data_IF_432237269374
#
_entry.id   IF_432237269374
#
_cell.length_a   1.000
_cell.length_b   1.000
_cell.length_c   1.000
_cell.angle_alpha   90.00
_cell.angle_beta   90.00
_cell.angle_gamma   90.00
#
_symmetry.space_group_name_H-M   'P 1'
#
loop_
_entity.id
_entity.type
_entity.pdbx_description
1 polymer ?
#
# COMPACT_ATOMS: atom_id res chain seq x y z
N UNK A 1 -12.88 6.27 2.10
CA UNK A 1 -11.84 5.26 2.12
C UNK A 1 -11.21 6.21 0.30
N UNK A 2 -10.00 6.05 0.11
CA UNK A 2 -9.48 6.52 -1.39
C UNK A 2 -9.51 4.58 -2.12
N UNK A 3 -10.23 4.01 -2.68
CA UNK A 3 -10.33 3.00 -3.60
C UNK A 3 -8.70 2.68 -3.70
N UNK A 4 -8.32 1.81 -4.18
CA UNK A 4 -6.73 1.58 -4.79
C UNK A 4 -7.66 0.74 -6.15
N UNK A 5 -8.18 -0.25 -5.79
CA UNK A 5 -8.36 -0.95 -7.14
C UNK A 5 -7.90 -2.11 -6.95
N UNK A 6 -6.90 -2.67 -6.11
CA UNK A 6 -5.90 -3.65 -5.30
C UNK A 6 -6.57 -4.57 -4.02
N UNK A 7 -7.34 -5.36 -4.84
CA UNK A 7 -8.15 -6.15 -3.40
C UNK A 7 -6.97 -6.00 -2.07
N UNK A 8 -5.85 -6.58 -2.31
CA UNK A 8 -4.71 -7.01 -0.94
C UNK A 8 -4.85 -5.06 -0.03
N UNK A 9 -4.93 -4.27 -0.77
CA UNK A 9 -5.05 -3.17 -0.24
C UNK A 9 -6.26 -2.76 0.48
N UNK A 10 -7.34 -2.53 -0.58
CA UNK A 10 -8.90 -2.01 -0.36
C UNK A 10 -9.12 -3.23 0.61
N UNK A 11 -9.27 -4.55 0.62
CA UNK A 11 -10.02 -5.11 2.02
C UNK A 11 -9.14 -5.43 3.15
N UNK A 12 -8.23 -5.37 3.23
CA UNK A 12 -7.04 -5.23 4.33
C UNK A 12 -6.17 -4.12 5.36
N UNK A 13 -5.58 -3.59 4.12
CA UNK A 13 -5.30 -1.95 4.57
C UNK A 13 -5.75 -0.90 3.98
N UNK A 14 -6.86 -0.94 4.15
CA UNK A 14 -7.62 0.16 3.71
C UNK A 14 -7.22 1.42 3.53
N UNK A 15 -7.27 2.33 2.39
CA UNK A 15 -6.82 3.96 2.19
C UNK A 15 -8.02 4.81 2.46
N UNK A 16 -7.38 5.80 3.79
CA UNK A 16 -8.30 6.61 4.13
C UNK A 16 -7.83 8.23 3.40
N UNK A 17 -9.00 8.76 3.33
CA UNK A 17 -8.60 10.37 2.95
C UNK A 17 -7.79 10.61 3.71
N UNK A 18 -6.68 11.96 3.57
CA UNK A 18 -5.68 12.28 4.67
C UNK A 18 -4.61 11.67 4.97
N UNK A 19 -4.76 10.56 5.05
CA UNK A 19 -3.93 9.48 5.34
C UNK A 19 -2.39 8.97 4.45
N UNK A 20 -1.08 9.19 5.26
CA UNK A 20 -0.12 8.53 4.77
C UNK A 20 0.43 7.08 5.24
N UNK A 21 0.09 6.64 3.70
CA UNK A 21 0.29 4.70 3.94
C UNK A 21 1.57 4.43 2.88
N UNK A 22 2.80 4.23 3.39
CA UNK A 22 3.76 4.08 2.68
C UNK A 22 4.04 2.48 2.17
N UNK A 23 4.58 2.65 0.70
CA UNK A 23 4.81 0.70 0.37
C UNK A 23 5.98 0.46 0.77
N UNK A 24 6.40 -0.54 1.72
CA UNK A 24 7.59 -0.81 2.04
C UNK A 24 8.21 -2.31 0.80
N UNK A 25 9.22 -1.87 -0.13
CA UNK A 25 9.77 -2.71 -0.90
C UNK A 25 11.54 -3.02 -0.40
N UNK A 26 11.62 -4.05 -1.49
CA UNK A 26 13.19 -4.27 -1.64
C UNK A 26 13.33 -4.32 -3.12
N UNK A 27 14.71 -3.73 -3.38
CA UNK A 27 14.99 -3.87 -4.96
C UNK A 27 14.45 -5.34 -5.71
N UNK A 28 14.34 -5.35 -7.00
CA UNK A 28 13.41 -6.28 -7.66
C UNK A 28 12.03 -6.79 -7.89
N UNK A 29 11.61 -5.66 -6.86
CA UNK A 29 10.22 -6.29 -6.19
C UNK A 29 9.41 -5.07 -7.58
N UNK A 30 8.28 -5.45 -7.77
CA UNK A 30 7.61 -4.32 -8.93
C UNK A 30 6.38 -3.39 -7.93
N UNK A 31 7.26 -2.81 -7.46
CA UNK A 31 6.92 -1.92 -6.35
C UNK A 31 6.50 -0.09 -7.37
N UNK A 32 7.11 -0.20 -8.56
CA UNK A 32 7.03 1.07 -9.32
C UNK A 32 5.61 0.72 -10.05
N UNK A 33 5.76 -0.26 -10.39
CA UNK A 33 4.75 -0.76 -11.74
C UNK A 33 2.96 -0.84 -10.32
N UNK A 34 3.16 -1.49 -9.42
CA UNK A 34 1.87 -1.19 -8.28
C UNK A 34 1.85 0.17 -8.16
N UNK A 35 2.73 0.99 -7.65
CA UNK A 35 2.11 2.33 -7.91
C UNK A 35 1.82 3.06 -9.16
N UNK A 36 2.68 2.82 -9.95
CA UNK A 36 1.63 3.30 -11.08
C UNK A 36 0.14 2.75 -11.41
N UNK A 37 0.05 1.67 -11.35
CA UNK A 37 -0.95 1.31 -11.48
C UNK A 37 -2.07 1.40 -10.19
N UNK A 38 -1.98 2.02 -8.75
CA UNK A 38 -2.63 2.68 -8.19
C UNK A 38 -2.79 4.21 -8.54
N UNK A 39 -2.00 4.50 -8.84
CA UNK A 39 -1.78 6.10 -9.60
C UNK A 39 -2.96 6.34 -10.69
N UNK A 40 -2.95 5.36 -11.90
CA UNK A 40 -3.34 5.16 -12.98
C UNK A 40 -5.24 4.65 -12.84
N UNK A 41 -5.58 4.34 -11.50
CA UNK A 41 -7.00 3.30 -11.25
C UNK A 41 -7.80 3.61 -9.85
N UNK A 42 -6.94 4.56 -9.13
CA UNK A 42 -7.51 4.95 -7.78
C UNK A 42 -8.57 5.86 -7.59
N UNK A 43 -9.41 6.05 -7.09
CA UNK A 43 -10.54 6.86 -6.97
C UNK A 43 -11.24 7.26 -5.53
N UNK A 44 -12.21 8.58 -5.56
CA UNK A 44 -12.62 8.74 -4.27
C UNK A 44 -14.19 8.56 -3.97
N UNK A 45 -14.46 7.62 -5.10
CA UNK A 45 -15.60 7.57 -4.94
C UNK A 45 -16.45 8.28 -5.98
N UNK A 46 -17.81 9.30 -5.81
CA UNK A 46 -18.35 10.13 -6.90
C UNK A 46 -17.59 11.48 -6.78
N UNK A 47 -16.21 11.75 -5.48
CA UNK A 47 -16.23 13.02 -5.30
C UNK A 47 -15.30 13.39 -6.09
N UNK A 48 -14.76 14.54 -6.28
CA UNK A 48 -13.47 15.15 -7.13
C UNK A 48 -12.27 14.61 -6.96
N UNK A 49 -11.43 14.14 -7.55
CA UNK A 49 -10.22 13.18 -7.47
C UNK A 49 -9.22 13.85 -8.26
N UNK A 50 -8.30 13.86 -7.69
CA UNK A 50 -6.71 14.35 -8.44
C UNK A 50 -5.64 13.25 -8.11
N UNK A 51 -4.85 12.88 -8.59
CA UNK A 51 -3.36 12.54 -8.57
C UNK A 51 -2.12 13.12 -8.77
N UNK A 52 -1.16 13.18 -8.24
CA UNK A 52 0.03 14.03 -8.17
C UNK A 52 1.40 12.56 -8.08
N UNK A 53 1.81 12.27 -9.33
CA UNK A 53 2.93 11.49 -8.84
C UNK A 53 4.23 11.97 -8.95
N UNK A 54 5.24 11.89 -8.51
CA UNK A 54 6.77 12.28 -8.17
C UNK A 54 7.18 11.16 -7.88
N UNK A 55 8.20 11.01 -9.32
CA UNK A 55 8.86 10.36 -9.99
C UNK A 55 10.46 10.66 -9.57
N UNK A 56 11.44 9.87 -8.16
CA UNK A 56 12.62 10.61 -7.50
C UNK A 56 13.86 9.58 -8.46
N UNK A 57 14.49 10.28 -9.25
CA UNK A 57 15.89 9.21 -9.27
C UNK A 57 15.64 8.11 -9.85
N UNK A 58 14.58 7.54 -10.85
CA UNK A 58 13.92 6.52 -11.43
C UNK A 58 15.15 6.73 -12.73
N UNK A 59 15.38 5.49 -13.28
CA UNK A 59 16.01 5.34 -14.49
C UNK A 59 14.42 5.81 -15.85
N UNK A 60 15.17 5.91 -16.86
CA UNK A 60 14.55 6.35 -18.10
C UNK A 60 13.80 5.08 -18.61
N UNK A 61 14.06 3.63 -18.18
CA UNK A 61 12.95 2.42 -18.56
C UNK A 61 12.05 2.79 -17.80
N UNK A 62 12.19 3.02 -16.30
CA UNK A 62 11.06 3.01 -15.36
C UNK A 62 10.59 4.25 -15.23
N UNK A 63 10.71 5.32 -16.09
CA UNK A 63 10.04 6.72 -16.06
C UNK A 63 9.29 6.60 -17.48
N UNK A 64 9.27 5.82 -18.44
CA UNK A 64 8.95 5.32 -19.65
C UNK A 64 7.37 4.68 -19.03
N UNK A 65 7.99 3.64 -18.69
CA UNK A 65 6.77 2.54 -18.24
C UNK A 65 5.97 3.31 -17.20
N UNK A 66 6.63 4.06 -16.45
CA UNK A 66 5.13 4.81 -15.69
C UNK A 66 4.26 6.00 -16.07
N UNK A 67 4.90 6.50 -17.43
CA UNK A 67 4.30 7.55 -18.41
C UNK A 67 3.63 6.44 -18.97
N UNK A 68 3.78 5.60 -19.68
CA UNK A 68 2.69 4.81 -20.37
C UNK A 68 1.56 4.11 -19.57
N UNK A 69 1.69 3.93 -18.33
CA UNK A 69 1.02 3.51 -17.86
C UNK A 69 -0.20 4.71 -17.04
N UNK A 70 0.06 6.03 -17.19
CA UNK A 70 -1.12 6.84 -16.51
C UNK A 70 -0.72 7.93 -18.01
N UNK A 71 -1.25 7.52 -19.22
CA UNK A 71 -1.15 8.08 -19.89
C UNK A 71 -2.38 8.58 -20.30
N UNK A 72 -3.45 7.91 -20.04
CA UNK A 72 -4.85 7.99 -20.15
C UNK A 72 -5.66 9.24 -18.83
N UNK A 73 -4.97 9.18 -18.03
CA UNK A 73 -5.42 10.04 -16.81
C UNK A 73 -4.82 10.94 -16.66
N UNK A 74 -3.39 11.87 -17.68
CA UNK A 74 -2.76 12.67 -18.21
C UNK A 74 -3.41 13.23 -19.35
N UNK A 75 -3.83 12.54 -20.16
CA UNK A 75 -4.72 13.09 -21.35
C UNK A 75 -6.02 13.25 -20.74
N UNK A 76 -6.29 12.90 -19.63
CA UNK A 76 -7.89 13.66 -19.09
C UNK A 76 -7.78 14.91 -18.25
N UNK A 77 -6.16 14.77 -17.99
CA UNK A 77 -6.01 16.40 -17.36
C UNK A 77 -6.37 16.04 -15.64
N UNK A 78 -6.48 14.85 -15.48
CA UNK A 78 -6.74 14.04 -14.08
C UNK A 78 -5.44 14.02 -13.41
N UNK A 79 -4.06 14.08 -13.48
CA UNK A 79 -2.79 13.60 -12.92
C UNK A 79 -1.97 14.68 -13.76
N UNK A 80 -1.29 14.73 -12.75
CA UNK A 80 -0.11 15.89 -12.56
C UNK A 80 1.40 14.70 -12.52
N UNK A 81 2.09 14.30 -13.46
CA UNK A 81 3.34 13.28 -13.39
C UNK A 81 4.35 14.27 -13.36
N UNK A 82 5.36 14.39 -12.57
CA UNK A 82 6.77 15.23 -12.12
C UNK A 82 7.69 14.30 -12.19
N UNK A 83 8.60 14.63 -13.04
CA UNK A 83 9.80 13.35 -13.34
C UNK A 83 11.18 13.58 -13.20
N UNK A 84 11.95 13.25 -12.32
CA UNK A 84 13.11 13.29 -11.98
C UNK A 84 14.12 12.37 -11.85
N UNK A 85 14.90 11.87 -13.41
CA UNK A 85 15.83 10.64 -13.46
C UNK A 85 17.28 10.33 -12.97
N UNK A 86 17.52 9.62 -13.09
CA UNK A 86 18.83 9.43 -12.51
C UNK A 86 19.77 10.72 -12.65
N UNK A 87 19.92 10.77 -14.22
CA UNK A 87 20.77 11.71 -14.57
C UNK A 87 20.50 13.26 -14.15
N UNK A 88 19.58 13.57 -13.43
CA UNK A 88 19.00 14.52 -13.17
C UNK A 88 19.70 15.40 -12.21
N UNK A 89 19.73 16.59 -11.53
CA UNK A 89 20.73 17.41 -10.71
C UNK A 89 19.94 16.70 -9.37
N UNK A 90 20.43 16.10 -8.59
CA UNK A 90 20.37 15.67 -7.16
C UNK A 90 19.56 16.98 -5.98
N UNK A 91 19.54 17.90 -6.49
CA UNK A 91 18.88 19.36 -5.81
C UNK A 91 17.71 19.41 -6.86
N UNK A 92 17.39 18.65 -7.36
CA UNK A 92 15.80 18.67 -8.33
C UNK A 92 15.02 17.96 -7.86
N UNK A 93 15.81 16.53 -7.90
CA UNK A 93 15.20 15.49 -6.76
C UNK A 93 14.96 16.04 -5.27
N UNK A 94 15.34 16.98 -4.37
CA UNK A 94 15.31 16.80 -3.27
C UNK A 94 13.69 18.45 -3.34
N UNK A 95 13.50 18.75 -4.57
CA UNK A 95 12.58 19.60 -4.90
C UNK A 95 11.36 19.22 -4.95
N UNK A 96 11.73 18.08 -6.25
CA UNK A 96 10.70 17.24 -6.26
C UNK A 96 9.38 17.03 -5.47
N UNK A 97 9.29 15.90 -4.45
CA UNK A 97 8.45 16.09 -3.75
C UNK A 97 7.28 17.09 -3.29
N UNK A 98 8.57 18.35 -2.76
CA UNK A 98 8.15 19.57 -2.60
C UNK A 98 6.78 20.38 -3.21
N UNK A 99 7.44 20.34 -4.42
CA UNK A 99 6.59 20.77 -5.79
C UNK A 99 5.05 20.19 -5.54
N UNK A 100 5.44 18.76 -5.78
CA UNK A 100 4.44 17.87 -5.61
C UNK A 100 3.55 18.42 -4.55
N UNK A 101 3.65 18.38 -3.33
CA UNK A 101 2.73 18.48 -2.25
C UNK A 101 2.22 20.07 -2.37
N UNK A 102 2.88 20.91 -2.93
CA UNK A 102 2.28 22.38 -2.95
C UNK A 102 1.08 22.41 -3.73
N UNK A 103 1.58 21.52 -5.16
CA UNK A 103 -0.01 21.57 -6.29
C UNK A 103 -0.63 20.53 -5.33
N UNK A 104 -0.30 19.86 -4.91
CA UNK A 104 -1.73 18.83 -4.10
C UNK A 104 -2.46 19.53 -2.59
N UNK A 105 -1.51 20.35 -2.07
CA UNK A 105 -2.31 21.18 -1.42
C UNK A 105 -3.36 22.34 -1.97
N UNK A 106 -2.69 23.09 -2.93
CA UNK A 106 -3.44 23.84 -3.63
C UNK A 106 -4.93 23.43 -4.17
N UNK A 107 -5.12 21.89 -4.97
CA UNK A 107 -5.69 21.30 -5.68
C UNK A 107 -6.77 20.57 -4.32
N UNK A 108 -6.09 20.33 -3.27
CA UNK A 108 -7.11 19.90 -1.80
C UNK A 108 -7.81 21.40 -1.46
N UNK A 109 -6.91 22.18 -0.80
CA UNK A 109 -7.63 23.18 0.04
C UNK A 109 -8.35 24.62 -0.56
N UNK A 110 -7.80 24.92 -1.80
CA UNK A 110 -8.17 25.63 -2.65
C UNK A 110 -9.42 25.47 -3.59
N UNK A 111 -9.44 24.04 -4.32
CA UNK A 111 -10.21 23.71 -5.28
C UNK A 111 -11.28 22.29 -4.70
N UNK A 112 -11.17 22.15 -3.30
CA UNK A 112 -11.94 21.08 -2.29
C UNK A 112 -11.83 19.70 -3.57
N UNK A 113 -10.72 19.42 -4.14
CA UNK A 113 -10.44 18.09 -4.26
C UNK A 113 -10.47 16.95 -3.15
N UNK A 114 -9.91 15.45 -3.56
CA UNK A 114 -9.23 14.94 -3.12
C UNK A 114 -8.27 14.39 -3.61
N UNK A 115 -6.74 14.61 -2.82
CA UNK A 115 -5.80 14.34 -4.26
C UNK A 115 -4.70 12.98 -3.28
N UNK A 116 -4.64 12.58 -4.42
CA UNK A 116 -3.55 10.96 -4.11
C UNK A 116 -2.28 11.56 -4.01
N UNK A 117 -1.37 11.57 -3.71
CA UNK A 117 -0.19 11.76 -4.20
C UNK A 117 1.11 10.24 -3.96
N UNK A 118 1.35 10.30 -4.86
CA UNK A 118 2.45 9.18 -5.06
C UNK A 118 4.14 9.73 -5.17
N UNK A 119 4.78 9.28 -4.24
CA UNK A 119 6.39 9.67 -3.77
C UNK A 119 7.60 8.98 -3.89
N UNK A 120 7.40 8.56 -5.14
CA UNK A 120 7.87 7.32 -5.63
C UNK A 120 9.64 7.81 -6.48
N UNK A 121 11.43 6.96 -6.03
CA UNK A 121 11.75 6.29 -4.69
C UNK A 121 12.25 7.34 -3.81
N UNK A 122 11.43 7.10 -2.21
CA UNK A 122 11.83 7.73 -1.06
C UNK A 122 13.06 7.36 -0.41
N UNK A 123 13.49 6.35 -0.83
CA UNK A 123 15.36 5.62 -0.96
C UNK A 123 16.15 6.61 -1.34
N UNK A 124 15.72 6.81 -2.97
CA UNK A 124 16.53 7.74 -3.66
C UNK A 124 16.32 9.31 -3.23
N UNK A 125 15.06 9.78 -2.73
CA UNK A 125 15.32 11.61 -2.02
C UNK A 125 16.17 11.39 -0.91
N UNK A 126 16.22 10.29 0.14
CA UNK A 126 17.03 10.05 1.34
C UNK A 126 18.45 9.95 1.09
N UNK A 127 19.31 9.52 -0.32
CA UNK A 127 20.61 9.62 -0.66
C UNK A 127 20.83 10.88 -1.50
N UNK A 128 19.66 11.54 -2.14
CA UNK A 128 19.96 12.84 -2.45
C UNK A 128 20.38 13.70 -1.47
N UNK A 129 19.51 13.51 -0.01
CA UNK A 129 19.70 14.48 1.01
C UNK A 129 21.14 14.16 1.60
N UNK A 130 21.33 12.92 1.56
CA UNK A 130 22.65 12.39 2.10
C UNK A 130 24.00 12.69 1.15
N UNK A 131 24.02 13.15 0.05
CA UNK A 131 25.14 13.32 -1.00
C UNK A 131 25.27 14.74 -0.60
N UNK A 132 23.66 15.88 -0.74
CA UNK A 132 24.17 16.87 -0.49
C UNK A 132 24.63 17.71 0.63
N UNK A 133 24.40 16.66 1.91
CA UNK A 133 24.65 16.97 3.57
C UNK A 133 26.02 16.78 3.60
N UNK A 134 26.50 15.61 3.07
CA UNK A 134 28.15 15.20 2.42
C UNK A 134 29.15 16.52 1.93
N UNK A 135 28.39 16.64 0.76
CA UNK A 135 29.05 18.04 0.06
C UNK A 135 28.96 19.22 0.64
N UNK A 136 28.47 19.57 1.59
CA UNK A 136 28.37 20.81 2.10
C UNK A 136 29.11 20.41 3.67
N UNK A 137 29.45 19.21 4.37
CA UNK A 137 30.64 19.09 5.24
C UNK A 137 29.62 18.69 6.72
N UNK A 138 28.65 18.40 6.70
CA UNK A 138 28.01 18.63 7.62
C UNK A 138 28.09 17.40 8.31
N UNK A 139 28.05 16.83 9.66
CA UNK A 139 28.17 15.96 10.61
C UNK A 139 27.60 15.06 10.26
N UNK A 140 27.63 13.81 9.92
CA UNK A 140 26.61 12.32 9.46
C UNK A 140 25.88 12.51 10.61
N UNK A 141 24.82 11.49 11.18
CA UNK A 141 23.85 11.09 11.44
C UNK A 141 23.80 9.45 11.28
N UNK A 142 22.55 8.91 11.56
CA UNK A 142 23.11 7.26 11.51
C UNK A 142 23.06 6.54 10.09
N UNK A 143 23.83 5.73 9.59
CA UNK A 143 24.05 5.46 8.32
C UNK A 143 24.82 6.68 7.44
N UNK A 144 25.30 7.43 7.61
CA UNK A 144 25.61 9.05 7.13
C UNK A 144 25.09 9.47 6.23
N UNK A 145 23.44 9.35 6.78
CA UNK A 145 22.70 10.12 6.71
C UNK A 145 22.40 12.05 7.39
N UNK A 146 22.18 12.96 6.93
CA UNK A 146 22.15 14.10 7.85
C UNK A 146 21.27 13.69 9.14
N UNK A 147 21.38 14.48 10.12
CA UNK A 147 20.98 14.19 11.59
C UNK A 147 19.80 15.19 11.51
N UNK A 148 19.19 15.54 10.95
CA UNK A 148 17.59 16.04 10.09
C UNK A 148 17.20 15.40 9.09
N UNK A 149 17.10 14.10 8.98
CA UNK A 149 16.64 13.29 8.53
C UNK A 149 15.56 13.32 8.50
N UNK A 150 14.98 12.87 9.95
CA UNK A 150 13.60 12.63 10.68
C UNK A 150 12.84 13.99 10.02
N UNK A 151 13.26 15.26 10.40
CA UNK A 151 12.31 16.46 10.38
C UNK A 151 12.31 16.71 9.40
N UNK A 152 12.77 16.20 8.01
CA UNK A 152 12.95 16.52 6.85
C UNK A 152 11.73 15.93 6.00
N UNK A 153 11.81 14.42 6.51
CA UNK A 153 11.01 13.81 6.21
C UNK A 153 9.10 14.21 6.82
N UNK A 154 9.12 13.97 7.83
CA UNK A 154 7.89 14.50 8.88
C UNK A 154 7.80 16.02 8.31
N UNK A 155 8.57 16.92 7.84
CA UNK A 155 8.01 18.10 7.08
C UNK A 155 7.29 17.90 5.77
N UNK A 156 7.57 16.88 4.74
CA UNK A 156 7.18 16.04 3.73
C UNK A 156 5.91 15.61 4.20
N UNK A 157 6.06 14.52 5.13
CA UNK A 157 4.75 13.28 5.40
C UNK A 157 3.08 14.70 6.23
N UNK A 158 4.05 15.08 7.05
CA UNK A 158 3.05 16.26 7.55
C UNK A 158 2.09 17.20 6.98
N UNK A 159 2.03 17.45 5.60
CA UNK A 159 1.28 18.36 4.76
C UNK A 159 0.66 17.81 4.23
N UNK A 160 0.00 16.20 4.68
CA UNK A 160 -0.81 15.44 4.37
C UNK A 160 -2.18 15.20 5.52
N UNK A 161 -3.16 15.53 5.25
CA UNK A 161 -4.03 15.22 5.84
C UNK A 161 -5.48 15.80 5.42
N UNK A 162 -6.30 15.88 6.56
CA UNK A 162 -7.06 16.97 6.40
C UNK A 162 -7.68 18.25 6.73
N UNK A 163 -8.17 19.29 6.31
CA UNK A 163 -8.17 20.82 7.31
C UNK A 163 -9.54 20.61 7.72
N UNK A 164 -9.88 21.38 9.13
CA UNK A 164 -10.97 21.15 9.66
C UNK A 164 -11.27 22.50 8.40
N UNK A 165 -13.12 22.68 7.92
CA UNK A 165 -13.67 23.20 7.19
C UNK A 165 -13.26 23.30 5.74
N UNK A 166 -12.39 22.45 5.55
CA UNK A 166 -12.31 22.40 3.90
C UNK A 166 -12.45 21.11 3.65
N UNK A 167 -13.26 20.37 2.34
CA UNK A 167 -13.78 19.30 1.66
C UNK A 167 -12.80 18.54 1.69
N UNK A 168 -11.86 19.04 0.50
CA UNK A 168 -10.70 18.26 0.12
C UNK A 168 -9.63 17.87 0.99
N UNK A 169 -8.48 17.06 0.40
CA UNK A 169 -7.67 15.70 1.35
C UNK A 169 -6.64 15.80 0.20
N UNK A 170 -5.20 15.62 1.52
CA UNK A 170 -3.95 15.28 0.63
C UNK A 170 -3.60 13.95 1.24
N UNK A 171 -3.80 12.53 0.48
CA UNK A 171 -3.46 11.46 0.91
C UNK A 171 -2.31 11.03 0.52
N UNK A 172 -1.23 10.28 1.07
CA UNK A 172 0.13 10.08 0.35
C UNK A 172 0.78 8.65 0.54
N UNK A 173 1.03 8.22 -0.55
CA UNK A 173 2.02 6.82 -0.72
C UNK A 173 3.27 6.88 -0.75
N UNK A 174 3.87 7.16 0.58
CA UNK A 174 5.65 7.52 0.28
C UNK A 174 5.82 5.59 -0.58
N UNK A 175 6.56 5.77 -1.34
CA UNK A 175 7.14 4.61 -2.08
C UNK A 175 8.21 4.60 -1.52
N UNK A 176 8.85 3.17 -0.91
CA UNK A 176 10.57 3.14 -0.50
C UNK A 176 10.87 1.94 -0.96
N UNK A 177 12.11 1.35 -1.30
CA UNK A 177 12.87 0.51 -1.40
C UNK A 177 13.89 0.31 -0.24
N UNK A 178 13.90 -0.92 0.76
CA UNK A 178 14.42 -1.25 1.90
C UNK A 178 16.01 -1.80 1.70
N UNK A 179 17.06 -0.90 1.82
CA UNK A 179 18.30 -1.57 1.45
C UNK A 179 18.67 -2.47 2.18
N UNK A 180 19.44 -4.05 1.40
CA UNK A 180 19.56 -4.85 1.93
C UNK A 180 17.87 -5.67 2.87
N UNK A 181 16.46 -5.04 2.36
CA UNK A 181 15.83 -5.64 3.11
C UNK A 181 15.53 -5.28 4.69
N UNK A 182 16.38 -4.68 5.01
CA UNK A 182 16.72 -4.13 6.70
C UNK A 182 15.55 -2.94 6.58
N UNK A 183 14.03 -3.41 7.28
CA UNK A 183 13.05 -2.20 7.62
C UNK A 183 14.01 -1.22 8.93
N UNK A 184 14.89 -1.74 9.93
CA UNK A 184 15.55 -1.19 10.64
C UNK A 184 16.12 0.04 10.04
N UNK A 185 16.54 0.06 8.61
CA UNK A 185 17.35 1.09 8.40
C UNK A 185 16.65 2.48 8.36
N UNK A 186 17.34 3.54 8.44
CA UNK A 186 16.82 4.61 8.84
C UNK A 186 15.64 5.19 7.90
N UNK A 187 15.34 5.40 6.51
CA UNK A 187 14.50 5.45 5.94
C UNK A 187 13.04 4.82 5.98
N UNK A 188 13.19 3.52 5.97
CA UNK A 188 11.80 2.93 6.31
C UNK A 188 11.26 2.70 7.74
N UNK A 189 12.28 2.83 8.85
CA UNK A 189 12.41 3.13 10.13
C UNK A 189 11.52 4.50 10.71
N UNK A 190 12.01 5.62 9.96
CA UNK A 190 11.59 6.85 10.25
C UNK A 190 9.94 7.33 9.74
N UNK A 191 9.90 6.98 7.85
CA UNK A 191 8.95 6.36 7.48
C UNK A 191 8.00 6.10 8.41
N UNK A 192 8.17 4.92 8.95
CA UNK A 192 6.90 3.77 9.65
C UNK A 192 6.39 4.83 10.67
N UNK A 193 7.74 5.51 11.64
CA UNK A 193 7.37 6.35 12.68
C UNK A 193 6.23 7.76 12.47
N UNK A 194 6.90 8.23 11.23
CA UNK A 194 6.01 9.30 10.91
C UNK A 194 4.28 9.19 10.21
N UNK A 195 4.03 7.76 9.90
CA UNK A 195 3.03 7.56 8.94
C UNK A 195 2.04 6.49 9.72
N UNK A 196 0.88 6.23 9.26
CA UNK A 196 -0.31 5.73 10.09
C UNK A 196 -0.23 4.11 9.58
N UNK A 197 0.88 3.45 9.19
CA UNK A 197 0.92 2.12 8.47
C UNK A 197 1.36 1.95 7.85
N UNK A 198 1.83 0.83 6.49
CA UNK A 198 2.45 0.51 5.69
C UNK A 198 1.82 -0.83 4.95
N UNK A 199 2.05 -0.82 3.56
CA UNK A 199 1.79 -1.88 2.98
C UNK A 199 3.52 -2.47 2.41
N UNK A 200 3.45 -3.65 2.84
CA UNK A 200 5.21 -4.38 2.59
C UNK A 200 4.89 -5.26 1.66
N UNK A 201 5.81 -5.40 0.82
CA UNK A 201 6.07 -6.33 -0.52
C UNK A 201 7.12 -7.32 -0.32
N UNK A 202 6.76 -8.33 -0.29
CA UNK A 202 7.53 -9.68 0.20
C UNK A 202 8.12 -10.15 -1.29
N UNK A 203 9.31 -10.78 -0.76
CA UNK A 203 9.94 -11.95 -2.18
C UNK A 203 9.79 -12.84 -2.46
N UNK A 204 9.30 -13.75 -1.29
CA UNK A 204 8.62 -14.72 -1.02
C UNK A 204 7.07 -14.92 -1.42
N UNK A 205 6.10 -14.07 -1.58
CA UNK A 205 4.89 -13.94 -2.44
C UNK A 205 5.10 -13.85 -3.96
N UNK A 206 6.41 -12.90 -4.22
CA UNK A 206 6.80 -12.99 -5.39
C UNK A 206 7.11 -13.71 -6.29
N UNK A 207 8.06 -14.56 -5.88
CA UNK A 207 8.22 -15.79 -6.03
C UNK A 207 7.62 -17.03 -6.35
N UNK A 208 6.40 -17.21 -5.77
CA UNK A 208 5.54 -17.81 -5.89
C UNK A 208 4.59 -17.29 -7.25
N UNK A 209 4.84 -15.86 -7.81
CA UNK A 209 4.29 -15.56 -9.52
C UNK A 209 2.95 -14.60 -8.60
N UNK A 210 2.71 -14.63 -7.32
CA UNK A 210 1.82 -13.74 -6.83
C UNK A 210 1.94 -12.50 -7.02
N UNK A 211 0.89 -11.52 -8.15
CA UNK A 211 0.98 -10.23 -8.32
C UNK A 211 -0.29 -9.39 -7.57
N UNK A 212 -0.74 -8.18 -6.97
CA UNK A 212 1.19 -7.69 -6.16
C UNK A 212 1.71 -8.43 -5.08
N UNK A 213 2.72 -8.94 -4.99
CA UNK A 213 3.47 -9.58 -3.38
C UNK A 213 2.96 -8.73 -2.40
N UNK A 214 2.00 -8.46 -1.95
CA UNK A 214 1.59 -8.05 -0.79
C UNK A 214 2.00 -9.11 0.61
N UNK A 215 2.61 -8.53 1.59
CA UNK A 215 2.73 -9.12 2.85
C UNK A 215 1.52 -9.09 3.45
N UNK A 216 0.36 -9.89 3.69
CA UNK A 216 -1.21 -9.19 4.55
C UNK A 216 -0.46 -9.28 5.89
N UNK A 217 0.10 -10.19 6.13
CA UNK A 217 0.46 -10.01 7.66
C UNK A 217 1.55 -9.24 7.86
N UNK A 218 2.31 -9.12 7.35
CA UNK A 218 3.51 -7.90 7.93
C UNK A 218 2.70 -6.39 7.04
N UNK A 219 1.55 -6.08 6.55
CA UNK A 219 1.16 -5.07 6.00
C UNK A 219 0.17 -4.63 7.20
N UNK A 220 -0.29 -3.16 7.53
CA UNK A 220 -1.11 -2.28 8.21
C UNK A 220 -1.65 -1.45 8.20
N UNK A 221 -3.01 -1.03 8.13
CA UNK A 221 -3.41 0.45 8.31
C UNK A 221 -4.19 1.07 9.64
N UNK A 222 -3.33 1.70 10.36
CA UNK A 222 -4.11 1.99 11.47
C UNK A 222 -5.51 3.08 11.17
N UNK A 223 -5.41 3.28 10.38
CA UNK A 223 -7.03 4.41 10.03
C UNK A 223 -7.78 3.45 9.55
N UNK A 224 -7.72 2.56 9.22
CA UNK A 224 -8.72 1.45 8.28
C UNK A 224 -10.24 1.44 8.59
N UNK A 225 -10.41 1.55 10.08
CA UNK A 225 -11.70 1.36 10.97
C UNK A 225 -12.31 3.26 10.25
N UNK A 226 -11.33 4.26 9.97
CA UNK A 226 -12.24 5.53 9.87
C UNK A 226 -12.65 5.67 8.23
N UNK A 227 -12.23 4.53 7.20
CA UNK A 227 -12.07 4.33 6.11
C UNK A 227 -13.18 3.37 5.64
N UNK A 228 -13.47 2.10 6.53
CA UNK A 228 -14.07 1.31 6.21
C UNK A 228 -15.06 1.00 6.92
N UNK A 229 -16.22 -0.48 6.69
CA UNK A 229 -17.72 -1.01 7.45
C UNK A 229 -18.57 0.36 6.98
N UNK A 230 -19.67 -0.17 8.08
CA UNK A 230 -20.87 0.21 7.42
C UNK A 230 -20.76 2.41 7.11
N UNK A 231 -21.55 2.43 6.31
CA UNK A 231 -21.78 3.67 5.95
C UNK A 231 -20.41 4.57 4.84
N UNK A 232 -19.63 3.53 4.76
CA UNK A 232 -18.15 3.91 3.99
C UNK A 232 -17.98 2.49 2.85
N UNK A 233 -17.72 1.64 2.76
CA UNK A 233 -17.94 0.50 2.84
C UNK A 233 -18.91 -0.48 2.47
N UNK A 234 -18.54 -1.85 2.75
CA UNK A 234 -19.92 -2.78 2.91
C UNK A 234 -19.51 -3.28 4.34
N UNK A 235 -20.82 -3.47 5.14
CA UNK A 235 -21.07 -3.66 6.72
C UNK A 235 -19.88 -4.88 7.01
N UNK A 236 -20.13 -5.79 6.13
CA UNK A 236 -18.93 -6.82 6.36
C UNK A 236 -17.63 -6.98 6.22
N UNK A 237 -16.99 -5.99 6.00
CA UNK A 237 -15.96 -5.47 5.31
C UNK A 237 -14.94 -5.74 6.46
N UNK A 238 -15.39 -5.32 7.95
CA UNK A 238 -13.89 -5.26 9.16
C UNK A 238 -13.87 -6.77 9.78
N UNK A 239 -15.27 -7.15 9.83
CA UNK A 239 -15.67 -8.58 10.11
C UNK A 239 -14.49 -9.46 9.31
N UNK A 240 -14.96 -9.63 7.76
CA UNK A 240 -13.80 -10.44 7.35
C UNK A 240 -12.30 -9.94 6.85
N UNK A 241 -12.08 -8.88 7.12
CA UNK A 241 -10.38 -8.38 7.21
C UNK A 241 -9.83 -9.49 8.44
N UNK A 242 -10.92 -9.27 9.17
CA UNK A 242 -10.14 -9.68 10.63
C UNK A 242 -10.07 -11.01 10.33
N UNK A 243 -11.37 -11.84 9.85
CA UNK A 243 -11.43 -13.13 9.33
C UNK A 243 -10.46 -14.15 8.68
N UNK A 244 -10.16 -12.95 7.53
CA UNK A 244 -9.12 -13.76 6.55
C UNK A 244 -7.65 -13.23 7.41
N UNK A 245 -7.37 -12.99 7.86
CA UNK A 245 -6.13 -11.90 8.49
C UNK A 245 -6.00 -13.25 9.73
N UNK A 246 -6.16 -13.99 10.74
CA UNK A 246 -6.94 -14.49 11.49
C UNK A 246 -7.07 -16.05 10.94
N UNK A 247 -7.19 -16.15 9.81
CA UNK A 247 -6.48 -17.34 9.09
C UNK A 247 -5.17 -17.54 8.39
N UNK A 248 -5.39 -16.51 8.22
CA UNK A 248 -4.17 -16.42 7.27
C UNK A 248 -3.05 -16.76 8.40
N UNK A 249 -2.95 -16.55 9.06
CA UNK A 249 -2.24 -16.22 10.36
C UNK A 249 -1.78 -17.80 10.99
N UNK A 250 -3.19 -18.40 10.84
CA UNK A 250 -3.30 -19.70 11.52
C UNK A 250 -2.40 -20.86 10.29
N UNK A 251 -3.15 -20.58 9.51
CA UNK A 251 -2.08 -20.70 7.80
C UNK A 251 -0.85 -20.81 7.77
N UNK A 252 0.07 -19.87 8.24
CA UNK A 252 1.45 -19.79 8.41
C UNK A 252 1.82 -20.79 9.21
N UNK A 253 1.46 -20.50 10.58
CA UNK A 253 1.28 -21.58 11.77
C UNK A 253 1.40 -23.06 11.52
N UNK A 254 0.70 -23.57 10.44
CA UNK A 254 0.28 -25.09 10.01
C UNK A 254 1.78 -25.61 9.27
N UNK A 255 1.66 -24.23 8.51
CA UNK A 255 3.09 -24.13 7.54
C UNK A 255 4.51 -24.62 8.13
N UNK A 256 4.53 -23.96 9.09
CA UNK A 256 5.87 -24.42 9.97
C UNK A 256 5.72 -24.76 10.82
N UNK A 257 4.72 -25.71 10.77
CA UNK A 257 4.56 -26.81 11.59
C UNK A 257 4.72 -27.88 10.51
N UNK A 258 4.37 -27.95 9.43
CA UNK A 258 4.38 -29.19 8.41
C UNK A 258 5.96 -29.45 8.09
N UNK A 259 6.51 -27.94 8.35
CA UNK A 259 8.49 -28.02 7.47
C UNK A 259 8.98 -29.31 8.59
N UNK A 260 8.34 -28.95 10.01
CA UNK A 260 9.00 -30.07 10.78
C UNK A 260 8.46 -31.45 11.23
N UNK A 261 7.27 -31.39 11.13
CA UNK A 261 6.54 -32.79 11.41
C UNK A 261 6.10 -33.81 10.25
N UNK A 262 6.26 -33.21 8.86
CA UNK A 262 6.30 -33.54 7.11
C UNK A 262 4.32 -33.34 7.56
N UNK A 263 4.33 -33.37 6.34
CA UNK A 263 2.30 -33.25 5.70
C UNK A 263 1.79 -34.34 6.23
N UNK A 264 2.17 -35.47 6.01
CA UNK A 264 1.62 -36.62 6.84
C UNK A 264 1.09 -36.69 8.00
N UNK A 265 1.53 -35.66 9.08
CA UNK A 265 1.40 -35.53 10.14
C UNK A 265 -0.05 -34.33 10.91
N UNK A 266 -0.20 -33.71 9.52
CA UNK A 266 -1.50 -32.97 9.48
C UNK A 266 -2.89 -33.34 9.92
N UNK A 267 -3.52 -32.52 10.47
CA UNK A 267 -5.30 -32.78 10.94
C UNK A 267 -5.56 -32.56 9.42
N UNK A 268 -6.97 -33.22 9.55
CA UNK A 268 -8.03 -32.41 8.63
C UNK A 268 -8.30 -30.99 8.43
N UNK A 269 -8.35 -30.29 9.32
CA UNK A 269 -8.51 -28.91 9.89
C UNK A 269 -7.15 -28.02 9.09
N UNK A 270 -6.03 -28.84 9.79
CA UNK A 270 -4.82 -28.30 9.03
C UNK A 270 -4.51 -27.80 7.81
N UNK A 271 -4.74 -28.99 7.43
CA UNK A 271 -5.07 -29.36 5.54
C UNK A 271 -5.92 -27.82 5.18
N UNK A 272 -7.11 -27.88 5.68
CA UNK A 272 -8.18 -26.80 5.06
C UNK A 272 -7.66 -25.47 5.17
N UNK A 273 -6.63 -24.95 6.51
CA UNK A 273 -5.92 -23.92 6.16
C UNK A 273 -4.92 -23.59 5.22
N UNK A 274 -4.27 -24.84 4.75
CA UNK A 274 -3.73 -24.54 3.59
C UNK A 274 -3.93 -24.26 2.50
N UNK A 275 -4.92 -25.11 2.23
CA UNK A 275 -5.96 -24.90 0.93
C UNK A 275 -6.80 -23.66 1.45
N UNK A 276 -6.75 -23.14 2.47
CA UNK A 276 -7.25 -21.46 2.57
C UNK A 276 -6.23 -21.04 2.10
N UNK A 277 -5.14 -20.76 2.69
CA UNK A 277 -3.70 -19.96 2.63
C UNK A 277 -3.94 -19.98 0.85
N UNK A 278 -4.21 -21.36 0.14
CA UNK A 278 -3.62 -21.01 -1.48
C UNK A 278 -4.70 -20.42 -2.25
N UNK A 279 -6.06 -20.15 -1.99
CA UNK A 279 -7.08 -19.74 -2.15
C UNK A 279 -7.03 -18.43 -1.51
N UNK A 280 -6.77 -17.69 -0.46
CA UNK A 280 -6.35 -16.67 -0.50
C UNK A 280 -5.44 -15.85 -1.00
N UNK A 281 -3.93 -16.45 -1.37
CA UNK A 281 -3.30 -16.05 -2.46
C UNK A 281 -3.45 -15.71 -4.34
N UNK A 282 -4.34 -17.11 -4.30
CA UNK A 282 -4.87 -17.01 -5.82
C UNK A 282 -5.93 -16.32 -5.95
N UNK A 283 -6.76 -16.43 -4.68
CA UNK A 283 -8.61 -15.71 -5.31
C UNK A 283 -8.81 -14.59 -5.22
N UNK A 284 -7.81 -13.51 -3.81
CA UNK A 284 -8.03 -12.42 -3.41
C UNK A 284 -6.68 -12.02 -3.67
N UNK A 285 -5.28 -12.32 -3.49
CA UNK A 285 -4.23 -11.13 -3.82
C UNK A 285 -3.98 -11.30 -5.25
N UNK A 286 -4.24 -12.31 -5.96
CA UNK A 286 -3.46 -12.79 -7.10
C UNK A 286 -4.42 -11.50 -8.16
N UNK A 287 -3.77 -10.53 -8.69
CA UNK A 287 -4.44 -9.94 -9.69
C UNK A 287 -3.60 -9.49 -10.77
N UNK A 288 -3.93 -8.53 -12.05
CA UNK A 288 -3.35 -8.55 -13.08
C UNK A 288 -2.84 -7.14 -13.02
N UNK A 289 -1.49 -6.98 -13.80
CA UNK A 289 -1.54 -5.82 -13.66
C UNK A 289 -2.45 -4.31 -13.79
N UNK A 290 -3.41 -4.68 -14.79
CA UNK A 290 -4.20 -3.47 -15.48
C UNK A 290 -5.34 -3.87 -14.81
N UNK A 291 -5.35 -4.67 -13.91
CA UNK A 291 -7.12 -5.09 -13.53
C UNK A 291 -7.52 -4.01 -12.04
N UNK A 292 -8.71 -3.61 -12.32
CA UNK A 292 -8.99 -2.83 -11.20
C UNK A 292 -9.97 -3.58 -11.15
N UNK A 293 -10.41 -3.61 -9.53
CA UNK A 293 -11.36 -4.20 -8.54
C UNK A 293 -12.38 -3.65 -7.65
N UNK A 294 -13.24 -3.54 -8.10
CA UNK A 294 -14.35 -2.32 -7.14
C UNK A 294 -14.64 -3.38 -5.80
N UNK A 295 -14.77 -2.38 -4.73
CA UNK A 295 -14.97 -2.70 -3.66
C UNK A 295 -16.12 -3.64 -3.32
N UNK A 296 -16.98 -3.94 -4.13
CA UNK A 296 -18.14 -5.27 -4.16
C UNK A 296 -17.14 -6.20 -4.57
N UNK A 297 -16.99 -6.12 -5.21
CA UNK A 297 -15.96 -7.49 -6.50
C UNK A 297 -15.12 -7.83 -5.02
N UNK A 298 -14.06 -6.75 -4.51
CA UNK A 298 -13.31 -7.39 -3.62
C UNK A 298 -13.86 -8.41 -2.29
N UNK A 299 -14.70 -7.54 -1.97
CA UNK A 299 -15.35 -8.55 -0.68
C UNK A 299 -16.04 -9.58 -0.85
N UNK A 300 -16.98 -9.83 -2.48
CA UNK A 300 -17.33 -11.49 -1.98
C UNK A 300 -16.22 -11.87 -2.95
N UNK A 301 -14.74 -11.92 -3.59
CA UNK A 301 -13.78 -12.44 -3.20
C UNK A 301 -13.55 -12.61 -1.90
N UNK A 302 -13.33 -12.53 -0.98
CA UNK A 302 -13.02 -12.33 0.71
C UNK A 302 -13.89 -13.29 1.15
N UNK A 303 -15.46 -13.23 0.85
CA UNK A 303 -16.19 -14.73 1.07
C UNK A 303 -16.46 -15.76 0.64
N UNK A 304 -15.41 -15.97 -1.01
CA UNK A 304 -15.39 -16.75 -1.09
C UNK A 304 -14.18 -17.62 -0.78
N UNK A 305 -13.22 -16.63 -0.61
CA UNK A 305 -11.97 -17.15 0.57
C UNK A 305 -12.44 -17.76 1.50
N UNK A 306 -12.99 -17.01 2.20
CA UNK A 306 -13.40 -17.30 3.64
C UNK A 306 -14.16 -18.36 3.68
N UNK A 307 -14.90 -19.40 2.59
CA UNK A 307 -15.52 -20.48 2.68
C UNK A 307 -15.01 -21.33 2.44
N UNK A 308 -13.76 -21.38 1.97
CA UNK A 308 -13.02 -22.72 2.52
C UNK A 308 -12.73 -23.36 3.47
N UNK A 309 -13.26 -22.48 4.65
CA UNK A 309 -13.11 -23.13 5.92
C UNK A 309 -14.48 -23.53 6.48
N UNK A 310 -14.92 -24.27 6.86
CA UNK A 310 -16.28 -24.38 7.69
C UNK A 310 -16.83 -23.63 8.64
N UNK A 311 -18.04 -23.10 8.87
CA UNK A 311 -18.48 -21.96 9.99
C UNK A 311 -18.30 -22.44 11.03
N UNK A 312 -17.79 -22.92 11.58
CA UNK A 312 -16.68 -23.34 13.08
C UNK A 312 -15.62 -22.43 12.88
N UNK A 313 -14.91 -22.20 11.62
CA UNK A 313 -13.49 -21.77 11.79
C UNK A 313 -13.85 -20.39 11.73
N UNK A 314 -15.07 -19.36 11.36
CA UNK A 314 -15.18 -18.94 11.12
C UNK A 314 -15.50 -17.71 12.43
N UNK A 315 -15.19 -17.70 13.07
CA UNK A 315 -15.07 -17.07 14.46
C UNK A 315 -15.05 -15.43 14.84
N UNK A 316 -14.18 -14.68 14.23
CA UNK A 316 -14.40 -13.45 13.55
C UNK A 316 -15.35 -13.03 13.09
N UNK A 317 -16.62 -13.54 12.56
CA UNK A 317 -17.60 -12.88 11.92
C UNK A 317 -18.68 -13.15 12.76
N UNK A 318 -19.88 -12.57 12.97
CA UNK A 318 -20.75 -12.36 13.69
C UNK A 318 -22.09 -13.42 13.00
N UNK A 319 -22.90 -14.00 14.19
CA UNK A 319 -23.77 -14.42 13.43
C UNK A 319 -24.83 -14.24 12.09
N UNK A 320 -24.91 -12.93 12.61
CA UNK A 320 -26.09 -12.34 11.56
C UNK A 320 -25.33 -12.28 10.36
N UNK A 321 -23.78 -11.89 10.09
CA UNK A 321 -23.69 -12.30 8.78
C UNK A 321 -23.17 -13.43 8.22
N UNK A 322 -23.26 -14.39 9.07
CA UNK A 322 -22.60 -16.50 9.04
C UNK A 322 -24.41 -16.48 8.28
N UNK A 323 -25.33 -15.97 9.10
CA UNK A 323 -27.02 -16.49 8.61
C UNK A 323 -27.39 -15.87 7.22
N UNK A 324 -26.32 -14.11 7.42
CA UNK A 324 -26.69 -13.84 5.53
C UNK A 324 -25.94 -14.26 5.00
N UNK A 325 -25.69 -15.15 4.49
CA UNK A 325 -24.58 -15.21 3.57
C UNK A 325 -24.59 -16.84 3.60
N UNK A 326 -24.35 -17.19 2.60
CA UNK A 326 -23.85 -19.35 2.31
C UNK A 326 -22.63 -19.87 2.63
N UNK A 327 -22.51 -20.25 3.98
CA UNK A 327 -21.39 -20.53 4.67
C UNK A 327 -21.13 -22.32 4.87
N UNK A 328 -19.63 -22.44 4.20
CA UNK A 328 -19.97 -24.18 4.19
C UNK A 328 -20.35 -24.55 5.50
N UNK A 329 -21.07 -26.04 5.68
CA UNK A 329 -21.46 -26.54 6.78
C UNK A 329 -20.55 -27.68 7.18
N UNK A 330 -20.23 -27.96 8.30
CA UNK A 330 -19.13 -28.78 8.92
C UNK A 330 -18.89 -30.03 8.15
#
# INVERSE_FOLDING_TARGET
>A
PVLTGISAIDALTTLVRGQKLPIFSVAGLPHLELAAQIAAQSTAGSEPFSVVFAAMGLTHADTDAIRDTLDDRLAAGELLLLLNTADDPVIERILTPRIALTVAEHLAFELDRHVLVVLADMTSYAEALREVSSARGELPGRRAYPGYLYSDLATLYERCGRIRGRSGSVTVLPVLTMPAGDITHPVPDLTGYITEGQVVLSPDVHARGIYPPVDSLGSLSRLMRNGAGPGRTREDHLELAAQLLAALARARQVRELAEIVGDSALSATDRLYLDFATAFERGLIDQQRHEQREMGQTLDRCWDVANVLPRRELTMLSRALLDAHPVRED
#
